data_IF_504316577599
#
_entry.id   IF_504316577599
#
_cell.length_a   1.000
_cell.length_b   1.000
_cell.length_c   1.000
_cell.angle_alpha   90.00
_cell.angle_beta   90.00
_cell.angle_gamma   90.00
#
_symmetry.space_group_name_H-M   'P 1'
#
loop_
_entity.id
_entity.type
_entity.pdbx_description
1 polymer ?
#
# COMPACT_ATOMS: atom_id res chain seq x y z
N UNK A 1 4.92 -23.63 16.11
CA UNK A 1 5.19 -22.43 16.78
C UNK A 1 4.38 -21.73 18.08
N UNK A 2 5.48 -21.38 19.22
CA UNK A 2 5.02 -20.81 20.50
C UNK A 2 3.43 -19.63 20.21
N UNK A 3 2.77 -18.97 20.52
CA UNK A 3 1.74 -18.54 20.27
C UNK A 3 2.45 -16.68 20.14
N UNK A 4 2.98 -16.74 20.85
CA UNK A 4 3.95 -15.20 20.95
C UNK A 4 4.57 -14.78 19.11
N UNK A 5 5.26 -16.35 19.41
CA UNK A 5 6.09 -16.08 17.91
C UNK A 5 5.09 -15.90 16.38
N UNK A 6 3.92 -16.19 16.88
CA UNK A 6 2.95 -16.38 15.33
C UNK A 6 2.66 -14.91 15.41
N UNK A 7 2.45 -14.56 16.65
CA UNK A 7 1.93 -12.82 17.01
C UNK A 7 3.08 -11.92 16.58
N UNK A 8 4.51 -12.59 16.68
CA UNK A 8 5.65 -11.50 16.33
C UNK A 8 5.35 -11.42 14.69
N UNK A 9 5.52 -12.65 14.26
CA UNK A 9 5.49 -13.23 12.77
C UNK A 9 4.71 -11.99 11.85
N UNK A 10 3.30 -12.32 12.44
CA UNK A 10 2.16 -11.66 11.98
C UNK A 10 2.17 -9.94 11.52
N UNK A 11 2.50 -9.71 13.03
CA UNK A 11 2.93 -8.27 13.07
C UNK A 11 4.24 -7.56 12.10
N UNK A 12 5.21 -8.06 12.20
CA UNK A 12 6.02 -8.00 11.28
C UNK A 12 5.53 -7.96 9.68
N UNK A 13 5.03 -9.11 9.37
CA UNK A 13 4.51 -8.98 7.92
C UNK A 13 3.57 -7.61 7.53
N UNK A 14 2.72 -8.03 8.53
CA UNK A 14 1.78 -6.25 8.62
C UNK A 14 2.41 -5.36 8.66
N UNK A 15 3.31 -4.99 9.49
CA UNK A 15 3.93 -3.40 9.45
C UNK A 15 4.75 -3.56 8.22
N UNK A 16 5.88 -4.54 7.55
CA UNK A 16 6.54 -3.92 6.63
C UNK A 16 5.29 -3.67 5.28
N UNK A 17 4.65 -4.78 5.34
CA UNK A 17 3.68 -4.19 4.44
C UNK A 17 3.01 -3.08 3.95
N UNK A 18 2.37 -2.36 5.34
CA UNK A 18 2.01 -1.17 5.80
C UNK A 18 2.82 -0.06 5.22
N UNK A 19 4.30 -0.43 5.82
CA UNK A 19 5.19 0.91 5.24
C UNK A 19 5.60 0.88 3.63
N UNK A 20 5.69 -0.29 3.38
CA UNK A 20 5.97 -0.24 1.78
C UNK A 20 4.69 0.35 0.95
N UNK A 21 3.42 -0.35 1.27
CA UNK A 21 2.47 0.57 0.74
C UNK A 21 2.48 1.67 0.79
N UNK A 22 2.46 2.70 1.99
CA UNK A 22 2.65 3.85 2.42
C UNK A 22 3.71 4.93 1.64
N UNK A 23 5.20 4.46 1.83
CA UNK A 23 5.62 4.87 0.96
C UNK A 23 5.76 5.41 -0.47
N UNK A 24 4.74 3.72 -1.02
CA UNK A 24 4.35 3.92 -2.94
C UNK A 24 3.55 4.77 -2.97
N UNK A 25 2.40 4.63 -2.52
CA UNK A 25 0.98 5.48 -2.22
C UNK A 25 1.54 6.76 -2.62
N UNK A 26 2.15 7.14 -0.88
CA UNK A 26 2.86 8.69 -1.05
C UNK A 26 4.09 9.57 -1.91
N UNK A 27 4.57 8.74 -2.81
CA UNK A 27 5.02 9.32 -4.03
C UNK A 27 4.20 9.45 -5.29
N UNK A 28 3.41 8.81 -5.19
CA UNK A 28 2.40 8.66 -6.68
C UNK A 28 1.55 9.57 -6.48
N UNK A 29 0.78 9.81 -5.25
CA UNK A 29 0.20 10.60 -4.51
C UNK A 29 0.52 12.01 -4.63
N UNK A 30 1.74 12.33 -4.11
CA UNK A 30 2.29 13.23 -3.88
C UNK A 30 2.84 13.85 -5.69
N UNK A 31 3.52 12.99 -6.58
CA UNK A 31 3.46 13.37 -7.96
C UNK A 31 2.79 14.04 -8.79
N UNK A 32 0.81 13.29 -8.28
CA UNK A 32 0.06 13.41 -9.55
C UNK A 32 -0.37 15.13 -8.75
N UNK A 33 -0.64 15.39 -7.45
CA UNK A 33 -0.19 16.63 -6.74
C UNK A 33 0.28 17.70 -7.59
N UNK A 34 1.40 17.48 -7.04
CA UNK A 34 2.34 18.45 -8.24
C UNK A 34 2.33 18.42 -9.79
N UNK A 35 1.78 17.29 -10.27
CA UNK A 35 1.05 17.70 -11.71
C UNK A 35 0.23 18.33 -11.96
N UNK A 36 -0.67 18.15 -10.98
CA UNK A 36 -2.23 18.78 -11.23
C UNK A 36 -1.98 20.67 -11.06
N UNK A 37 -0.94 20.83 -9.91
CA UNK A 37 -0.66 22.11 -9.85
C UNK A 37 -0.27 22.93 -10.92
N UNK A 38 0.49 22.08 -11.53
CA UNK A 38 1.38 22.55 -13.05
C UNK A 38 0.44 22.92 -14.34
N UNK A 39 -0.41 21.37 -14.22
CA UNK A 39 -1.66 21.72 -15.61
C UNK A 39 -2.75 21.17 -14.88
N UNK A 40 -3.55 21.92 -14.14
CA UNK A 40 -5.36 21.76 -13.85
C UNK A 40 -5.82 21.01 -14.79
N UNK A 41 -5.76 21.56 -15.88
CA UNK A 41 -7.21 20.90 -17.00
C UNK A 41 -6.90 19.45 -17.15
N UNK A 42 -5.75 19.12 -16.46
CA UNK A 42 -5.42 17.45 -16.96
C UNK A 42 -5.64 16.71 -15.69
N UNK A 43 -6.51 17.28 -14.62
CA UNK A 43 -6.41 16.70 -13.62
C UNK A 43 -7.32 15.44 -13.07
N UNK A 44 -8.31 15.32 -14.40
CA UNK A 44 -9.38 14.02 -14.24
C UNK A 44 -8.26 12.83 -14.66
N UNK A 45 -7.72 13.00 -15.65
CA UNK A 45 -6.80 12.16 -16.48
C UNK A 45 -5.73 11.68 -14.87
N UNK A 46 -5.08 12.58 -14.39
CA UNK A 46 -3.85 11.88 -13.50
C UNK A 46 -4.70 11.74 -12.55
N UNK A 47 -5.89 11.95 -11.72
CA UNK A 47 -6.35 10.81 -11.05
C UNK A 47 -6.55 9.74 -11.18
N UNK A 48 -6.95 9.72 -12.17
CA UNK A 48 -7.60 8.08 -13.02
C UNK A 48 -6.09 7.31 -13.05
N UNK A 49 -5.27 7.73 -13.18
CA UNK A 49 -4.11 7.08 -13.54
C UNK A 49 -3.26 6.48 -12.17
N UNK A 50 -3.48 8.25 -11.26
CA UNK A 50 -2.62 7.86 -9.66
C UNK A 50 -3.80 6.40 -9.31
N UNK A 51 -5.26 6.58 -9.30
CA UNK A 51 -5.75 5.14 -8.95
C UNK A 51 -5.04 3.78 -8.97
N UNK A 52 -5.11 3.91 -10.75
CA UNK A 52 -4.49 2.71 -11.35
C UNK A 52 -3.10 2.33 -10.69
N UNK A 53 -2.36 3.25 -10.53
CA UNK A 53 -1.11 3.03 -9.95
C UNK A 53 -0.57 2.57 -8.38
N UNK A 54 -1.78 3.46 -7.40
CA UNK A 54 -2.10 2.99 -6.31
C UNK A 54 -2.79 1.76 -6.15
N UNK A 55 -3.63 1.07 -6.92
CA UNK A 55 -4.36 -0.30 -7.07
C UNK A 55 -3.20 -1.44 -7.51
N UNK A 56 -2.04 -1.00 -8.27
CA UNK A 56 -0.88 -1.79 -8.47
C UNK A 56 -0.17 -2.01 -7.53
N UNK A 57 0.27 -0.91 -6.10
CA UNK A 57 0.75 -0.66 -5.63
C UNK A 57 0.41 -1.56 -4.07
N UNK A 58 -1.39 -1.29 -3.96
CA UNK A 58 -1.85 -2.30 -2.71
C UNK A 58 -1.84 -3.68 -2.90
N UNK A 59 -2.24 -3.79 -4.05
CA UNK A 59 -1.80 -5.83 -4.67
C UNK A 59 -1.03 -6.41 -4.17
N UNK A 60 0.24 -6.14 -3.68
CA UNK A 60 1.29 -6.99 -2.54
C UNK A 60 0.77 -6.87 -1.13
N UNK A 61 0.55 -5.55 -0.95
CA UNK A 61 0.12 -5.44 0.72
C UNK A 61 -0.45 -6.52 1.15
N UNK A 62 -1.95 -5.68 0.45
CA UNK A 62 -3.42 -6.37 0.79
C UNK A 62 -3.21 -8.10 0.89
N UNK A 63 -2.10 -9.18 -0.12
CA UNK A 63 -1.65 -10.27 0.23
C UNK A 63 -0.96 -10.57 1.62
N UNK A 64 -0.26 -9.39 1.58
CA UNK A 64 0.81 -9.70 2.71
C UNK A 64 -0.36 -9.63 3.84
N UNK A 65 -1.22 -8.97 4.20
CA UNK A 65 -1.85 -8.82 4.89
C UNK A 65 -2.90 -10.00 5.25
N UNK A 66 -2.89 -10.21 4.03
CA UNK A 66 -3.70 -11.52 3.98
C UNK A 66 -2.76 -13.01 4.69
N UNK A 67 -1.90 -12.77 4.40
CA UNK A 67 -0.86 -13.97 4.83
C UNK A 67 -0.38 -13.70 6.36
N UNK A 68 -0.47 -12.59 6.89
CA UNK A 68 0.10 -11.87 8.66
C UNK A 68 -1.97 -13.00 8.84
N UNK A 69 -2.95 -12.84 8.48
CA UNK A 69 -4.41 -13.63 8.93
C UNK A 69 -4.14 -14.73 9.14
N UNK A 70 -3.45 -15.25 8.48
CA UNK A 70 -3.41 -16.80 8.18
C UNK A 70 -2.41 -17.80 8.95
N UNK A 71 -1.26 -16.46 9.21
CA UNK A 71 -0.54 -16.89 10.26
C UNK A 71 -1.07 -16.81 11.74
N UNK A 72 -2.00 -15.86 12.11
CA UNK A 72 -2.38 -15.80 13.25
C UNK A 72 -3.42 -16.78 13.98
N UNK A 73 -4.40 -17.26 12.65
CA UNK A 73 -5.61 -18.13 12.80
C UNK A 73 -5.40 -19.42 12.27
N UNK A 74 -4.35 -19.67 11.17
CA UNK A 74 -4.39 -21.07 11.08
C UNK A 74 -2.58 -21.98 11.83
#
# INVERSE_FOLDING_TARGET
MTTGLKDLAAALVAGIAALAASWGNGKVISKTIESIARQPESAGNLRSTMFIGVGLIEAVPILAIVIAFLILFL
#
